data_IF_291989331339
#
_entry.id   IF_291989331339
#
_cell.length_a   1.000
_cell.length_b   1.000
_cell.length_c   1.000
_cell.angle_alpha   90.00
_cell.angle_beta   90.00
_cell.angle_gamma   90.00
#
_symmetry.space_group_name_H-M   'P 1'
#
loop_
_entity.id
_entity.type
_entity.pdbx_description
1 polymer ?
#
# COMPACT_ATOMS: atom_id res chain seq x y z
N UNK A 1 3.73 15.96 2.73
CA UNK A 1 3.66 14.74 3.84
C UNK A 1 4.01 13.06 3.31
N UNK A 2 4.33 12.26 4.42
CA UNK A 2 5.13 11.10 4.19
C UNK A 2 3.75 10.24 4.03
N UNK A 3 3.41 9.42 2.97
CA UNK A 3 2.86 8.22 3.22
C UNK A 3 3.38 6.80 3.12
N UNK A 4 3.05 6.30 4.37
CA UNK A 4 3.60 4.91 4.42
C UNK A 4 3.11 3.71 4.51
N UNK A 5 2.82 2.42 3.16
CA UNK A 5 2.65 1.24 2.99
C UNK A 5 3.15 0.25 4.07
N UNK A 6 1.94 -0.37 5.10
CA UNK A 6 2.63 -0.33 6.48
C UNK A 6 2.69 -1.82 6.57
N UNK A 7 1.59 -2.42 5.99
CA UNK A 7 1.40 -3.76 5.90
C UNK A 7 3.48 -4.21 4.83
N UNK A 8 3.42 -3.71 3.79
CA UNK A 8 4.69 -4.09 3.24
C UNK A 8 5.99 -3.81 4.56
N UNK A 9 5.95 -3.11 5.08
CA UNK A 9 7.12 -2.60 6.19
C UNK A 9 7.00 -4.01 7.05
N UNK A 10 5.64 -4.13 7.70
CA UNK A 10 5.15 -5.51 9.13
C UNK A 10 6.09 -6.87 8.34
N UNK A 11 5.27 -6.95 6.80
CA UNK A 11 5.58 -8.34 6.40
C UNK A 11 7.36 -8.28 6.02
N UNK A 12 8.08 -7.44 5.79
CA UNK A 12 9.29 -7.26 5.54
C UNK A 12 10.24 -7.54 6.69
N UNK A 13 9.96 -7.19 7.71
CA UNK A 13 10.59 -7.58 8.97
C UNK A 13 10.13 -8.93 9.72
N UNK A 14 8.87 -9.23 9.29
CA UNK A 14 8.23 -10.56 9.65
C UNK A 14 9.58 -11.26 8.60
N UNK A 15 9.54 -11.38 7.76
CA UNK A 15 10.16 -12.83 6.68
C UNK A 15 11.76 -11.91 6.66
N UNK A 16 12.22 -11.37 7.31
CA UNK A 16 13.92 -11.31 7.80
C UNK A 16 13.70 -12.30 8.83
N UNK A 17 12.77 -12.14 10.04
CA UNK A 17 12.85 -12.28 11.46
C UNK A 17 12.83 -13.54 11.33
N UNK A 18 12.26 -14.88 10.16
CA UNK A 18 11.56 -15.87 10.05
C UNK A 18 12.90 -16.67 9.79
N UNK A 19 13.15 -16.01 8.44
CA UNK A 19 14.53 -16.28 7.50
C UNK A 19 16.20 -16.44 8.31
N UNK A 20 15.95 -15.62 9.17
CA UNK A 20 16.84 -15.94 10.59
C UNK A 20 16.25 -17.08 12.03
N UNK A 21 15.49 -17.23 11.75
CA UNK A 21 14.54 -18.59 13.08
C UNK A 21 14.24 -17.60 14.13
N UNK A 22 14.33 -16.27 13.98
CA UNK A 22 14.68 -15.09 15.17
C UNK A 22 13.03 -14.44 15.20
N UNK A 23 12.09 -15.17 15.27
CA UNK A 23 10.59 -14.87 15.18
C UNK A 23 10.19 -14.54 16.50
N UNK A 24 10.10 -13.53 17.07
CA UNK A 24 9.89 -13.03 18.56
C UNK A 24 8.26 -11.69 18.19
N UNK A 25 7.46 -11.93 18.66
CA UNK A 25 6.35 -10.82 18.74
C UNK A 25 7.20 -9.68 19.35
N UNK A 26 7.60 -9.89 20.48
CA UNK A 26 8.38 -8.17 21.04
C UNK A 26 9.59 -7.69 20.61
N UNK A 27 9.95 -8.41 19.64
CA UNK A 27 11.37 -8.23 19.19
C UNK A 27 10.58 -7.84 17.87
N UNK A 28 9.77 -8.40 16.79
CA UNK A 28 9.16 -8.18 15.72
C UNK A 28 8.73 -6.23 15.92
N UNK A 29 7.83 -6.46 17.35
CA UNK A 29 7.69 -4.73 17.34
C UNK A 29 8.58 -3.15 17.38
N UNK A 30 9.85 -3.96 18.20
CA UNK A 30 10.93 -3.37 18.13
C UNK A 30 11.37 -2.88 17.03
N UNK A 31 11.53 -3.99 16.05
CA UNK A 31 11.49 -3.70 14.47
C UNK A 31 11.16 -2.68 13.73
N UNK A 32 9.55 -3.34 13.82
CA UNK A 32 8.92 -2.22 13.09
C UNK A 32 9.00 -1.15 13.65
N UNK A 33 9.05 -0.50 14.91
CA UNK A 33 9.03 0.74 15.26
C UNK A 33 10.92 1.75 15.32
N UNK A 34 11.78 0.40 15.19
CA UNK A 34 13.06 1.31 14.63
C UNK A 34 12.94 1.19 13.05
N UNK A 35 12.16 0.94 12.06
CA UNK A 35 12.05 1.11 10.79
C UNK A 35 10.98 2.57 10.61
N UNK A 36 10.00 2.46 10.99
CA UNK A 36 9.23 3.33 10.93
C UNK A 36 10.03 5.09 11.34
N UNK A 37 10.62 4.72 12.77
CA UNK A 37 11.73 6.09 13.18
C UNK A 37 12.77 6.31 12.31
N UNK A 38 13.72 5.72 11.51
CA UNK A 38 14.51 5.35 10.52
C UNK A 38 13.71 6.42 9.48
N UNK A 39 12.52 6.03 8.76
CA UNK A 39 11.75 6.89 7.67
C UNK A 39 11.26 8.02 8.42
N UNK A 40 10.92 7.86 9.35
CA UNK A 40 10.54 9.71 10.23
C UNK A 40 11.63 10.28 10.09
N UNK A 41 12.95 10.21 10.71
CA UNK A 41 14.17 11.23 10.40
C UNK A 41 14.54 11.17 9.70
N UNK A 42 14.59 10.25 8.26
CA UNK A 42 15.15 10.44 6.85
C UNK A 42 14.30 11.50 6.12
N UNK A 43 13.29 11.41 6.38
CA UNK A 43 12.65 12.00 4.98
C UNK A 43 11.39 13.20 5.97
N UNK A 44 11.41 12.96 7.30
CA UNK A 44 10.45 14.57 7.87
C UNK A 44 11.02 15.76 7.77
N UNK A 45 12.32 16.38 7.24
CA UNK A 45 12.65 17.18 6.61
C UNK A 45 12.13 17.76 5.75
N UNK A 46 11.86 17.52 4.21
CA UNK A 46 11.83 17.50 3.48
C UNK A 46 10.18 16.80 2.83
N UNK A 47 9.56 16.42 3.62
CA UNK A 47 8.45 15.54 3.33
C UNK A 47 7.03 15.80 4.70
N UNK A 48 7.41 16.76 5.88
CA UNK A 48 6.99 16.61 6.66
C UNK A 48 6.45 15.50 7.28
N UNK A 49 5.28 15.86 7.82
CA UNK A 49 4.69 14.72 8.92
C UNK A 49 5.04 13.24 8.16
N UNK A 50 4.60 12.23 9.14
CA UNK A 50 4.29 10.58 8.33
C UNK A 50 3.00 9.79 8.79
N UNK A 51 2.26 9.91 8.08
CA UNK A 51 1.11 8.61 7.99
C UNK A 51 1.15 7.28 7.74
N UNK A 52 0.95 6.33 8.56
CA UNK A 52 1.08 4.95 8.33
C UNK A 52 -0.71 4.76 7.94
N UNK A 53 -0.32 4.03 7.15
CA UNK A 53 -1.52 3.84 5.93
C UNK A 53 -1.56 1.90 6.05
N UNK A 54 -2.74 1.79 6.32
CA UNK A 54 -3.18 -0.41 7.50
C UNK A 54 -3.92 -0.97 6.03
N UNK A 55 -3.26 -1.89 5.99
CA UNK A 55 -4.54 -2.77 5.40
C UNK A 55 -5.88 -3.41 6.22
N UNK A 56 -6.90 -3.15 5.41
CA UNK A 56 -8.60 -4.07 5.87
C UNK A 56 -8.48 -5.09 5.10
N UNK A 57 -9.54 -5.63 5.17
CA UNK A 57 -10.42 -6.50 4.20
C UNK A 57 -10.72 -5.37 3.18
N UNK A 58 -10.27 -6.21 1.62
CA UNK A 58 -10.77 -5.59 0.49
C UNK A 58 -11.91 -5.04 -0.26
N UNK A 59 -12.84 -3.94 -0.23
CA UNK A 59 -13.75 -3.77 -0.99
C UNK A 59 -13.72 -5.12 -2.86
N UNK A 60 -12.57 -5.05 -3.28
CA UNK A 60 -12.33 -5.48 -4.71
C UNK A 60 -12.89 -7.32 -4.31
N UNK A 61 -12.89 -7.45 -2.79
CA UNK A 61 -13.33 -8.87 -2.95
C UNK A 61 -14.95 -8.84 -2.87
N UNK A 62 -15.52 -7.80 -2.82
CA UNK A 62 -16.93 -7.77 -3.10
C UNK A 62 -17.36 -7.86 -4.50
N UNK A 63 -17.06 -6.86 -5.38
CA UNK A 63 -16.76 -6.49 -6.28
C UNK A 63 -16.28 -8.48 -7.26
N UNK A 64 -15.35 -8.61 -7.05
CA UNK A 64 -14.82 -10.03 -7.71
C UNK A 64 -14.30 -10.70 -6.64
N UNK A 65 -14.72 -12.13 -6.55
CA UNK A 65 -14.87 -12.92 -5.44
C UNK A 65 -13.54 -13.65 -5.80
N UNK A 66 -12.68 -13.80 -6.49
CA UNK A 66 -11.40 -14.45 -7.17
C UNK A 66 -10.42 -13.73 -6.37
N UNK A 67 -10.94 -12.00 -5.81
CA UNK A 67 -9.53 -11.12 -5.35
C UNK A 67 -8.87 -11.51 -4.62
N UNK A 68 -7.41 -11.61 -4.35
CA UNK A 68 -6.38 -12.27 -3.57
C UNK A 68 -6.38 -13.76 -3.03
N UNK A 69 -7.30 -14.59 -3.74
CA UNK A 69 -7.38 -15.85 -2.95
C UNK A 69 -6.11 -16.73 -2.93
N UNK A 70 -5.85 -16.48 -4.17
CA UNK A 70 -4.04 -17.53 -3.89
C UNK A 70 -3.25 -17.12 -3.13
N UNK A 71 -3.22 -15.83 -2.28
CA UNK A 71 -2.73 -15.17 -1.32
C UNK A 71 -3.66 -16.39 -0.01
N UNK A 72 -4.18 -16.75 -0.22
CA UNK A 72 -5.04 -17.21 1.05
C UNK A 72 -4.94 -19.11 1.00
N UNK A 73 -4.87 -18.97 -0.48
CA UNK A 73 -4.66 -20.99 -0.58
C UNK A 73 -2.74 -21.06 0.24
N UNK A 74 -1.98 -20.02 -0.43
CA UNK A 74 -0.69 -20.26 -0.35
C UNK A 74 -0.20 -20.23 1.51
N UNK A 75 -0.86 -19.28 1.79
CA UNK A 75 -0.88 -18.63 3.62
C UNK A 75 -1.42 -20.58 4.19
N UNK A 76 -2.46 -20.86 3.81
CA UNK A 76 -3.28 -22.09 4.65
C UNK A 76 -2.15 -23.26 4.02
N UNK A 77 -1.26 -23.15 2.81
CA UNK A 77 -0.17 -24.49 2.72
C UNK A 77 1.31 -23.96 3.14
N UNK A 78 1.49 -23.23 4.19
CA UNK A 78 2.30 -22.88 4.54
C UNK A 78 2.89 -23.21 5.85
N UNK A 79 3.66 -23.20 6.97
CA UNK A 79 4.27 -23.81 8.54
C UNK A 79 3.76 -22.97 9.02
N UNK A 80 3.80 -21.61 9.00
CA UNK A 80 3.59 -20.43 9.70
C UNK A 80 2.33 -20.05 10.11
N UNK A 81 2.18 -19.78 11.46
CA UNK A 81 1.30 -19.88 11.92
C UNK A 81 0.40 -18.18 11.77
N UNK A 82 0.07 -18.09 10.75
CA UNK A 82 -0.55 -16.72 9.88
C UNK A 82 -1.48 -15.87 10.81
N UNK A 83 -2.05 -17.11 11.47
CA UNK A 83 -2.99 -16.39 12.67
C UNK A 83 -2.28 -15.58 13.95
N UNK A 84 -1.91 -16.25 14.43
CA UNK A 84 -0.86 -15.94 15.36
C UNK A 84 -0.01 -14.60 14.67
N UNK A 85 0.29 -14.56 13.82
CA UNK A 85 1.12 -13.33 12.88
C UNK A 85 0.29 -12.28 13.11
N UNK A 86 -1.11 -12.78 12.25
CA UNK A 86 -2.05 -11.17 12.08
C UNK A 86 -2.70 -11.14 13.11
N UNK A 87 -2.44 -11.60 14.12
CA UNK A 87 -2.91 -11.13 15.49
C UNK A 87 -2.15 -10.42 16.10
N UNK A 88 -0.58 -10.45 15.91
CA UNK A 88 0.34 -9.76 16.51
C UNK A 88 0.28 -7.95 15.35
N UNK A 89 0.35 -8.30 14.10
CA UNK A 89 0.26 -7.02 13.17
C UNK A 89 -0.95 -5.80 13.84
N UNK A 90 -2.11 -6.73 14.04
CA UNK A 90 -2.90 -6.09 14.15
C UNK A 90 -3.17 -5.61 15.74
N UNK A 91 -2.47 -5.69 16.88
CA UNK A 91 -1.73 -5.11 17.92
C UNK A 91 -0.84 -4.48 17.80
N UNK A 92 0.25 -4.16 17.03
CA UNK A 92 0.68 -3.88 16.30
C UNK A 92 0.39 -2.28 16.18
N UNK A 93 -0.30 -2.65 15.34
CA UNK A 93 -0.99 -1.13 14.61
C UNK A 93 -1.98 -0.76 15.89
N UNK A 94 -2.94 -1.13 16.30
CA UNK A 94 -3.67 -0.49 17.99
C UNK A 94 -2.92 -0.07 18.57
N UNK A 95 -1.56 -0.34 18.78
CA UNK A 95 -0.78 -0.22 19.81
C UNK A 95 -0.20 1.29 19.59
N UNK A 96 0.15 1.51 17.95
CA UNK A 96 1.34 2.67 17.07
C UNK A 96 0.19 3.70 17.13
N UNK A 97 -1.68 3.42 16.64
CA UNK A 97 -2.28 4.09 16.56
C UNK A 97 -2.78 4.94 18.15
N UNK A 98 -2.76 3.97 19.34
CA UNK A 98 -3.02 4.58 20.25
C UNK A 98 -1.80 5.41 21.24
N UNK A 99 -0.06 5.32 21.07
CA UNK A 99 0.87 5.61 21.98
C UNK A 99 1.44 6.56 20.94
N UNK A 100 1.80 5.95 19.64
CA UNK A 100 2.94 6.95 19.05
C UNK A 100 2.09 8.42 18.23
N UNK A 101 3.02 9.31 17.82
CA UNK A 101 2.96 10.85 17.06
C UNK A 101 2.23 10.60 16.04
N UNK A 102 1.78 9.63 15.09
CA UNK A 102 1.97 9.04 14.29
C UNK A 102 0.19 9.07 13.77
N UNK A 103 -0.40 9.73 12.12
CA UNK A 103 -1.57 9.62 12.27
C UNK A 103 -1.44 7.91 11.37
N UNK A 104 -2.87 7.41 11.97
CA UNK A 104 -2.80 5.77 11.43
C UNK A 104 -4.17 5.76 10.92
N UNK A 105 -3.60 5.36 9.45
CA UNK A 105 -5.28 5.25 8.41
C UNK A 105 -5.03 3.83 8.65
N UNK A 106 -6.39 3.31 9.45
CA UNK A 106 -7.19 1.59 8.99
C UNK A 106 -8.39 1.78 8.60
N UNK A 107 -9.35 1.63 7.77
CA UNK A 107 -10.25 2.23 7.14
C UNK A 107 -10.57 0.89 7.12
N UNK A 108 -11.83 0.19 6.90
CA UNK A 108 -13.07 -0.64 6.88
C UNK A 108 -13.10 -0.81 4.92
N UNK A 109 -12.85 -2.05 4.74
CA UNK A 109 -13.13 -2.51 3.36
C UNK A 109 -11.88 -2.09 2.09
N UNK A 110 -10.77 -1.47 2.86
CA UNK A 110 -9.78 -0.50 2.35
C UNK A 110 -8.77 -1.36 2.77
N UNK A 111 -7.91 -1.22 1.30
CA UNK A 111 -6.37 -1.31 1.19
C UNK A 111 -5.13 -0.71 1.47
N UNK A 112 -4.25 -0.66 1.90
CA UNK A 112 -3.26 0.80 2.38
C UNK A 112 -2.82 1.60 0.78
N UNK A 113 -3.07 0.78 -0.21
CA UNK A 113 -2.90 1.65 -1.36
C UNK A 113 -4.23 2.43 -2.04
N UNK A 114 -5.78 1.58 -1.27
CA UNK A 114 -6.45 3.16 -1.18
C UNK A 114 -6.50 3.79 -1.15
N UNK A 115 -5.62 4.08 0.44
CA UNK A 115 -5.87 4.73 1.29
C UNK A 115 -4.64 5.87 1.12
N UNK A 116 -3.35 5.75 -0.04
CA UNK A 116 -2.33 6.52 -0.03
C UNK A 116 -2.88 7.11 -1.29
N UNK A 117 -3.72 6.01 -2.17
CA UNK A 117 -4.21 7.19 -3.42
C UNK A 117 -5.50 8.30 -2.92
N UNK A 118 -5.78 8.02 -2.07
CA UNK A 118 -7.14 8.87 -1.78
C UNK A 118 -6.69 9.67 -0.53
N UNK A 119 -5.10 10.00 0.37
CA UNK A 119 -4.38 10.78 0.69
C UNK A 119 -3.84 11.59 -0.25
N UNK A 120 -3.12 11.32 -1.24
CA UNK A 120 -2.40 12.00 -2.49
C UNK A 120 -3.39 12.69 -3.26
N UNK A 121 -4.53 12.62 -3.16
CA UNK A 121 -5.72 13.50 -4.35
C UNK A 121 -6.30 14.47 -3.26
N UNK A 122 -6.29 13.91 -2.41
CA UNK A 122 -7.30 15.12 -1.00
C UNK A 122 -5.76 16.00 -0.77
N UNK A 123 -4.35 15.81 -0.35
CA UNK A 123 -3.68 16.36 0.12
C UNK A 123 -3.25 17.51 -1.30
N UNK A 124 -3.57 17.14 -2.56
CA UNK A 124 -3.09 18.05 -3.53
C UNK A 124 -4.45 18.90 -3.73
N UNK A 125 -5.71 18.59 -3.48
CA UNK A 125 -6.57 19.69 -3.81
C UNK A 125 -6.14 20.67 -2.92
N UNK A 126 -5.16 20.83 -1.79
CA UNK A 126 -4.91 21.91 -0.70
C UNK A 126 -3.83 22.86 -0.73
N UNK A 127 -2.46 21.98 -1.79
CA UNK A 127 -1.07 22.19 -1.58
C UNK A 127 -0.80 21.06 -2.38
N UNK A 128 0.56 21.87 -2.73
CA UNK A 128 1.16 21.43 -3.62
C UNK A 128 2.76 20.91 -3.05
N UNK A 129 3.06 20.89 -2.13
CA UNK A 129 3.88 20.19 -0.79
C UNK A 129 4.40 18.95 -1.49
N UNK A 130 5.49 18.47 -1.31
CA UNK A 130 5.76 17.42 -1.96
C UNK A 130 5.59 16.04 -0.83
N UNK A 131 4.69 15.16 -1.59
CA UNK A 131 4.40 13.75 -1.23
C UNK A 131 5.60 12.68 -1.44
N UNK A 132 5.60 12.03 -0.16
CA UNK A 132 6.78 10.76 -0.12
C UNK A 132 5.75 9.54 -0.03
N UNK A 133 5.73 8.75 -1.15
CA UNK A 133 4.98 7.02 -0.65
C UNK A 133 6.21 6.11 -0.22
N UNK A 134 6.52 5.75 0.69
CA UNK A 134 7.41 4.43 1.07
C UNK A 134 6.69 3.09 0.88
N UNK A 135 7.06 2.65 0.03
CA UNK A 135 6.59 1.23 -1.03
C UNK A 135 7.37 0.76 -1.80
N UNK A 136 7.73 -0.82 -2.17
CA UNK A 136 8.00 -0.91 -3.24
C UNK A 136 7.10 -1.48 -4.57
N UNK A 137 5.60 -1.05 -4.27
CA UNK A 137 4.73 -1.57 -4.99
C UNK A 137 4.60 -0.60 -6.35
N UNK A 138 5.22 -1.43 -7.62
CA UNK A 138 4.84 -0.27 -8.68
C UNK A 138 3.49 0.10 -9.13
N UNK A 139 2.74 -0.06 -8.63
CA UNK A 139 1.17 0.63 -9.02
C UNK A 139 1.04 2.23 -8.42
N UNK A 140 2.10 2.25 -7.51
CA UNK A 140 1.95 4.18 -7.26
C UNK A 140 2.27 4.66 -8.34
N UNK A 141 3.16 4.24 -9.28
CA UNK A 141 3.51 5.00 -10.64
C UNK A 141 2.21 5.46 -11.03
N UNK A 142 0.91 5.27 -10.69
CA UNK A 142 -0.46 5.98 -11.24
C UNK A 142 -0.36 7.27 -10.46
N UNK A 143 -0.33 7.56 -9.46
CA UNK A 143 -0.32 8.61 -8.45
C UNK A 143 0.69 9.53 -8.89
N UNK A 144 2.24 9.59 -9.99
CA UNK A 144 2.64 10.60 -9.95
C UNK A 144 2.09 11.79 -11.21
N UNK A 145 0.69 11.33 -11.82
CA UNK A 145 -0.09 12.28 -12.45
C UNK A 145 -0.46 13.37 -11.40
N UNK A 146 -0.31 13.63 -10.23
CA UNK A 146 -0.64 14.38 -9.18
C UNK A 146 0.35 15.39 -8.97
N UNK A 147 1.60 15.84 -9.66
CA UNK A 147 2.52 16.14 -9.01
C UNK A 147 3.13 16.03 -7.95
N UNK A 148 4.95 16.26 -8.14
CA UNK A 148 5.64 16.50 -6.74
C UNK A 148 5.65 14.59 -5.72
N UNK A 149 4.90 13.73 -6.29
CA UNK A 149 4.84 12.66 -5.92
C UNK A 149 6.46 12.03 -5.68
N UNK A 150 7.27 11.53 -5.14
CA UNK A 150 8.20 10.56 -5.18
C UNK A 150 8.00 9.31 -4.05
N UNK A 151 8.61 8.58 -4.65
CA UNK A 151 8.67 6.94 -4.14
C UNK A 151 9.96 6.69 -3.94
N UNK A 152 10.48 6.49 -2.69
CA UNK A 152 11.10 5.10 -2.25
C UNK A 152 10.77 3.69 -1.85
N UNK A 153 11.69 2.54 -2.16
CA UNK A 153 11.44 1.33 -2.38
C UNK A 153 12.22 1.39 -0.85
N UNK A 154 11.91 0.49 0.05
CA UNK A 154 12.54 0.19 1.61
C UNK A 154 13.62 -1.34 1.09
N UNK A 155 12.95 -2.33 -0.08
CA UNK A 155 13.39 -3.11 0.26
C UNK A 155 15.10 -2.90 -0.42
N UNK A 156 14.78 -1.79 -1.87
CA UNK A 156 16.56 -1.28 -2.24
C UNK A 156 16.60 -0.22 -1.45
N UNK A 157 16.23 0.34 -0.67
CA UNK A 157 17.39 1.38 -0.20
C UNK A 157 17.07 2.80 -1.09
N UNK A 158 16.33 2.67 -1.80
CA UNK A 158 16.52 4.16 -3.36
C UNK A 158 15.05 4.28 -3.93
N UNK A 159 14.97 5.89 -4.35
CA UNK A 159 14.15 6.15 -4.65
C UNK A 159 13.27 5.70 -6.41
N UNK A 160 12.51 5.39 -6.51
CA UNK A 160 12.33 4.62 -7.45
C UNK A 160 12.04 5.53 -8.59
N UNK A 161 12.42 5.22 -10.06
CA UNK A 161 12.98 5.86 -11.37
C UNK A 161 11.33 7.09 -11.47
N UNK A 162 12.14 8.30 -11.62
CA UNK A 162 10.67 9.24 -11.72
C UNK A 162 9.96 9.25 -13.37
N UNK A 163 8.28 8.76 -13.36
CA UNK A 163 8.21 8.73 -14.44
C UNK A 163 7.55 9.83 -14.09
N UNK A 164 6.69 10.77 -14.85
CA UNK A 164 6.37 12.31 -14.83
C UNK A 164 5.56 12.44 -16.65
N UNK A 165 5.78 11.64 -17.54
CA UNK A 165 4.93 11.72 -18.74
C UNK A 165 3.79 11.17 -18.41
N UNK A 166 2.32 11.41 -18.34
CA UNK A 166 1.25 11.64 -18.74
C UNK A 166 1.02 10.27 -19.44
N UNK A 167 1.55 10.36 -20.73
CA UNK A 167 0.94 9.11 -21.65
C UNK A 167 1.92 8.15 -20.96
N UNK A 168 2.79 7.97 -21.13
CA UNK A 168 3.65 7.03 -20.19
C UNK A 168 2.86 6.22 -18.98
N UNK A 169 2.58 7.04 -18.09
CA UNK A 169 1.85 6.43 -17.09
C UNK A 169 0.64 6.12 -17.50
N UNK A 170 -0.13 6.27 -18.18
CA UNK A 170 -1.15 5.88 -19.01
C UNK A 170 -1.45 4.73 -19.78
N UNK A 171 -0.18 4.75 -20.34
CA UNK A 171 -0.33 3.75 -21.50
C UNK A 171 0.64 2.44 -20.08
N UNK A 172 1.46 2.75 -19.30
CA UNK A 172 1.55 1.59 -18.26
C UNK A 172 0.45 0.48 -17.83
N UNK A 173 -0.58 1.70 -17.37
CA UNK A 173 -1.94 1.72 -16.83
C UNK A 173 -2.70 0.64 -17.58
N UNK A 174 -2.85 1.03 -18.91
CA UNK A 174 -3.82 0.17 -19.93
C UNK A 174 -2.77 -0.90 -20.09
N UNK A 175 -1.77 -1.25 -20.26
CA UNK A 175 -0.75 -2.31 -20.34
C UNK A 175 -1.27 -3.60 -18.74
N UNK A 176 -1.36 -2.61 -17.77
CA UNK A 176 -1.67 -3.40 -16.26
C UNK A 176 -3.10 -3.59 -16.33
N UNK A 177 -3.98 -3.20 -16.76
CA UNK A 177 -5.33 -3.48 -17.08
C UNK A 177 -5.81 -4.66 -18.14
N UNK A 178 -4.81 -4.48 -19.36
CA UNK A 178 -5.04 -5.40 -20.23
C UNK A 178 -4.54 -6.72 -20.00
N UNK A 179 -2.95 -6.99 -19.46
CA UNK A 179 -2.50 -8.43 -18.86
C UNK A 179 -3.17 -8.74 -17.64
N UNK A 180 -3.99 -7.90 -16.73
CA UNK A 180 -4.09 -8.14 -15.28
C UNK A 180 -2.80 -8.49 -14.66
N UNK A 181 -3.12 -8.60 -12.93
CA UNK A 181 -2.40 -8.81 -12.15
C UNK A 181 -2.65 -10.08 -11.50
N UNK A 182 -1.78 -11.04 -11.82
CA UNK A 182 -1.56 -12.05 -11.07
C UNK A 182 -1.36 -12.43 -9.35
N UNK A 183 -0.60 -11.51 -9.08
CA UNK A 183 0.02 -11.35 -7.94
C UNK A 183 -1.69 -11.51 -6.91
N UNK A 184 -2.71 -10.29 -7.50
CA UNK A 184 -3.73 -9.72 -7.12
C UNK A 184 -5.23 -11.48 -6.96
N UNK A 185 -4.76 -12.08 -8.18
CA UNK A 185 -5.62 -13.25 -8.98
C UNK A 185 -6.45 -12.60 -9.83
N UNK A 186 -6.29 -11.43 -10.16
CA UNK A 186 -6.93 -10.40 -11.83
C UNK A 186 -6.56 -11.14 -12.89
N UNK A 187 -7.24 -12.03 -13.40
CA UNK A 187 -6.91 -12.23 -15.30
C UNK A 187 -6.84 -11.23 -16.08
N UNK A 188 -5.76 -11.89 -16.98
CA UNK A 188 -5.51 -11.02 -18.09
C UNK A 188 -6.95 -10.71 -18.79
N UNK A 189 -7.07 -9.48 -19.97
CA UNK A 189 -8.44 -10.03 -20.39
C UNK A 189 -8.81 -10.63 -21.00
N UNK A 190 -7.94 -11.83 -21.93
CA UNK A 190 -8.35 -12.73 -22.87
C UNK A 190 -8.40 -13.89 -22.20
N UNK A 191 -8.17 -13.97 -20.77
CA UNK A 191 -9.06 -14.98 -19.83
C UNK A 191 -10.04 -15.22 -19.35
N UNK A 192 -10.99 -16.54 -19.07
CA UNK A 192 -12.25 -16.62 -17.62
C UNK A 192 -11.67 -15.78 -16.48
N UNK A 193 -12.55 -15.87 -15.48
CA UNK A 193 -12.56 -14.71 -14.93
C UNK A 193 -11.99 -15.37 -13.32
N UNK A 194 -12.10 -16.88 -13.52
CA UNK A 194 -11.40 -18.12 -12.31
C UNK A 194 -10.22 -18.96 -12.89
N UNK A 195 -9.96 -18.12 -14.23
CA UNK A 195 -8.20 -19.02 -14.82
C UNK A 195 -7.11 -19.05 -13.93
N UNK A 196 -7.12 -18.37 -12.68
CA UNK A 196 -5.99 -18.47 -11.49
C UNK A 196 -6.32 -18.48 -10.73
N UNK A 197 -7.30 -19.15 -10.30
CA UNK A 197 -8.01 -20.19 -9.15
C UNK A 197 -8.55 -21.46 -9.66
N UNK A 198 -9.35 -21.59 -10.82
CA UNK A 198 -9.30 -23.17 -11.32
C UNK A 198 -8.01 -23.97 -12.10
N UNK A 199 -7.62 -24.90 -11.36
CA UNK A 199 -6.45 -25.53 -11.59
C UNK A 199 -6.57 -26.32 -13.08
N UNK A 200 -7.44 -26.32 -13.28
CA UNK A 200 -7.78 -27.04 -14.94
C UNK A 200 -7.61 -26.13 -16.14
N UNK A 201 -7.86 -24.64 -16.07
CA UNK A 201 -7.57 -23.68 -16.65
C UNK A 201 -6.48 -23.09 -16.63
N UNK A 202 -5.79 -22.75 -17.69
CA UNK A 202 -4.69 -21.73 -17.87
C UNK A 202 -5.23 -20.22 -18.92
N UNK A 203 -4.76 -19.21 -18.42
CA UNK A 203 -4.55 -18.02 -19.03
C UNK A 203 -4.12 -18.63 -20.43
N UNK A 204 -5.25 -17.99 -21.03
CA UNK A 204 -4.78 -17.40 -22.40
C UNK A 204 -3.39 -16.37 -23.05
N UNK A 205 -2.86 -16.73 -23.69
CA UNK A 205 -1.87 -15.24 -23.88
C UNK A 205 -1.46 -14.18 -24.66
N UNK A 206 -1.42 -13.37 -23.71
CA UNK A 206 -1.08 -11.83 -23.53
C UNK A 206 0.43 -11.51 -24.30
N UNK A 207 0.27 -11.93 -25.75
CA UNK A 207 1.56 -11.70 -26.66
C UNK A 207 1.28 -9.66 -26.56
N UNK A 208 2.71 -9.47 -26.74
CA UNK A 208 3.04 -8.26 -26.67
C UNK A 208 2.03 -7.18 -28.33
N UNK A 209 1.54 -8.59 -29.21
CA UNK A 209 0.85 -7.93 -30.28
C UNK A 209 -0.59 -7.96 -30.23
N UNK A 210 -1.24 -8.84 -29.32
CA UNK A 210 -2.30 -8.89 -28.85
C UNK A 210 -2.51 -7.35 -27.95
N UNK A 211 -1.53 -6.99 -27.26
CA UNK A 211 -2.27 -5.97 -25.81
C UNK A 211 -1.54 -4.61 -26.73
N UNK A 212 -0.83 -4.70 -27.61
CA UNK A 212 -1.06 -3.57 -28.73
C UNK A 212 -1.85 -3.51 -29.35
N UNK A 213 -2.69 -4.07 -30.36
CA UNK A 213 -3.88 -4.27 -30.83
C UNK A 213 -5.00 -3.95 -30.34
N UNK A 214 -5.16 -4.72 -29.17
CA UNK A 214 -6.67 -4.11 -28.01
C UNK A 214 -6.05 -2.41 -27.40
N UNK A 215 -4.85 -2.15 -27.31
CA UNK A 215 -5.03 -0.80 -26.63
C UNK A 215 -4.77 0.00 -28.09
N UNK A 216 -4.56 0.34 -28.76
CA UNK A 216 -4.93 0.75 -30.31
C UNK A 216 -6.78 1.13 -30.47
N UNK A 217 -7.36 -0.25 -30.50
CA UNK A 217 -8.64 -0.25 -30.33
C UNK A 217 -9.21 0.39 -29.07
N UNK A 218 -8.56 0.62 -27.62
CA UNK A 218 -9.57 1.41 -26.50
C UNK A 218 -8.76 2.85 -26.77
N UNK A 219 -7.97 2.89 -27.46
CA UNK A 219 -7.21 4.55 -27.85
C UNK A 219 -8.31 5.32 -28.73
N UNK A 220 -8.69 4.19 -29.62
CA UNK A 220 -9.77 4.69 -31.04
C UNK A 220 -11.04 4.49 -30.82
N UNK A 221 -11.64 4.55 -29.57
CA UNK A 221 -12.52 4.03 -28.84
C UNK A 221 -13.88 3.07 -29.79
N UNK A 222 -13.42 2.18 -30.13
CA UNK A 222 -13.59 1.17 -30.75
C UNK A 222 -14.47 0.25 -29.83
N UNK A 223 -15.51 -0.68 -30.36
CA UNK A 223 -16.07 -1.83 -29.54
C UNK A 223 -15.15 -3.32 -29.20
N UNK A 224 -14.36 -2.79 -28.02
CA UNK A 224 -13.87 -4.26 -27.75
C UNK A 224 -14.43 -5.15 -27.43
N UNK A 225 -14.27 -6.69 -27.96
CA UNK A 225 -14.81 -7.91 -27.58
C UNK A 225 -14.99 -8.46 -26.17
N UNK A 226 -13.63 -7.75 -25.84
CA UNK A 226 -13.28 -7.75 -24.36
C UNK A 226 -13.39 -7.20 -23.36
N UNK A 227 -15.04 -6.12 -23.81
CA UNK A 227 -15.48 -5.04 -22.68
C UNK A 227 -15.59 -5.39 -21.46
N UNK A 228 -16.12 -6.46 -20.95
CA UNK A 228 -16.54 -7.00 -19.52
C UNK A 228 -15.44 -7.06 -19.10
N UNK A 229 -14.09 -7.91 -19.67
CA UNK A 229 -13.17 -8.44 -18.80
C UNK A 229 -12.04 -6.83 -18.44
N UNK A 230 -12.13 -6.12 -19.61
CA UNK A 230 -11.27 -4.39 -19.60
C UNK A 230 -11.68 -4.13 -18.47
N UNK A 231 -13.63 -3.90 -18.28
CA UNK A 231 -14.15 -3.05 -17.01
C UNK A 231 -13.89 -3.60 -15.96
N UNK A 232 -14.09 -4.89 -15.57
CA UNK A 232 -13.48 -5.60 -14.24
C UNK A 232 -11.90 -5.34 -14.29
N UNK A 233 -11.57 -5.22 -14.86
CA UNK A 233 -10.05 -4.67 -14.44
C UNK A 233 -9.61 -3.39 -14.00
N UNK A 234 -10.11 -2.34 -14.80
CA UNK A 234 -10.13 -1.20 -14.63
C UNK A 234 -10.66 -0.84 -13.27
N UNK A 235 -11.87 -1.50 -12.95
CA UNK A 235 -12.14 -1.04 -11.80
C UNK A 235 -11.15 -1.41 -10.52
N UNK A 236 -10.50 -3.02 -10.52
CA UNK A 236 -9.69 -3.53 -10.18
C UNK A 236 -8.72 -3.09 -9.74
N UNK A 237 -7.42 -2.30 -10.86
CA UNK A 237 -6.14 -1.91 -10.93
C UNK A 237 -6.32 -0.56 -10.98
N UNK A 238 -7.26 0.20 -11.47
CA UNK A 238 -7.24 1.97 -11.57
C UNK A 238 -7.09 2.55 -10.23
N UNK A 239 -6.80 3.10 -9.48
CA UNK A 239 -6.60 4.08 -8.43
C UNK A 239 -7.84 4.90 -8.99
N UNK A 240 -7.92 5.54 -9.60
CA UNK A 240 -8.97 6.32 -10.11
C UNK A 240 -10.72 5.53 -10.08
N UNK A 241 -10.92 4.28 -9.80
CA UNK A 241 -12.52 3.44 -9.92
C UNK A 241 -11.88 3.07 -8.52
N UNK A 242 -11.58 3.63 -7.40
CA UNK A 242 -11.77 3.46 -6.26
C UNK A 242 -13.19 4.06 -5.53
N UNK A 243 -14.54 3.12 -5.24
CA UNK A 243 -15.60 3.51 -4.77
C UNK A 243 -15.96 5.08 -3.99
N UNK A 244 -17.16 5.61 -4.58
CA UNK A 244 -16.82 6.96 -3.85
C UNK A 244 -17.26 6.75 -2.42
N UNK A 245 -18.03 5.52 -2.00
CA UNK A 245 -18.75 4.97 -0.55
C UNK A 245 -16.97 4.96 -0.13
N UNK A 246 -15.70 4.41 -0.22
CA UNK A 246 -14.69 3.56 0.30
C UNK A 246 -13.35 5.25 0.48
N UNK A 247 -14.13 6.22 -0.81
CA UNK A 247 -13.37 7.46 -0.57
C UNK A 247 -13.49 8.25 0.19
N UNK A 248 -14.91 8.60 0.77
CA UNK A 248 -15.58 9.03 1.89
C UNK A 248 -14.91 8.72 2.97
N UNK A 249 -15.53 7.41 3.11
CA UNK A 249 -14.85 7.28 4.65
C UNK A 249 -13.41 6.98 5.17
N UNK A 250 -12.47 7.37 3.46
CA UNK A 250 -11.01 7.22 4.42
C UNK A 250 -11.16 8.71 3.88
N UNK A 251 -11.53 10.36 3.71
CA UNK A 251 -11.45 11.54 4.01
C UNK A 251 -12.24 11.77 5.36
N UNK A 252 -13.01 11.11 5.84
CA UNK A 252 -13.57 11.02 7.03
C UNK A 252 -12.69 10.53 8.01
N UNK A 253 -11.72 9.61 7.81
CA UNK A 253 -10.51 9.21 8.97
C UNK A 253 -9.87 9.94 8.42
N UNK A 254 -8.76 10.82 7.41
CA UNK A 254 -7.87 11.72 7.31
C UNK A 254 -8.03 13.10 7.82
N UNK A 255 -9.55 13.06 8.00
CA UNK A 255 -9.94 14.32 8.69
C UNK A 255 -9.66 14.65 10.55
N UNK A 256 -9.93 13.07 10.97
CA UNK A 256 -9.59 12.63 12.42
C UNK A 256 -8.57 13.43 13.14
N UNK A 257 -8.53 13.91 14.40
CA UNK A 257 -7.28 13.57 15.23
C UNK A 257 -6.19 12.26 15.16
N UNK A 258 -5.16 12.43 15.60
CA UNK A 258 -4.08 11.46 15.87
C UNK A 258 -4.26 11.01 17.49
N UNK A 259 -4.56 9.81 17.51
CA UNK A 259 -4.60 9.42 18.70
C UNK A 259 -3.73 9.40 20.10
N UNK A 260 -2.71 8.78 19.52
CA UNK A 260 -1.35 9.16 20.05
C UNK A 260 -0.23 10.49 20.39
N UNK A 261 0.66 10.70 21.06
CA UNK A 261 1.20 11.66 21.13
C UNK A 261 2.39 11.39 21.85
N UNK A 262 3.58 12.24 21.47
CA UNK A 262 5.33 12.40 22.48
C UNK A 262 5.07 11.93 23.97
N UNK A 263 4.12 12.24 24.95
CA UNK A 263 4.02 11.35 26.28
C UNK A 263 3.75 10.32 26.10
N UNK A 264 2.95 9.87 25.48
CA UNK A 264 1.78 8.51 25.50
C UNK A 264 3.03 7.94 24.73
N UNK A 265 3.59 8.08 23.64
CA UNK A 265 5.20 7.31 22.99
C UNK A 265 6.28 7.10 24.33
N UNK A 266 6.55 7.83 24.84
CA UNK A 266 7.62 7.99 26.15
C UNK A 266 7.02 6.65 26.55
N UNK A 267 5.47 7.26 27.94
CA UNK A 267 4.99 6.20 28.52
C UNK A 267 5.30 4.32 27.92
N UNK A 268 4.87 4.67 26.70
CA UNK A 268 4.99 3.14 26.11
C UNK A 268 6.24 2.61 26.41
N UNK A 269 7.21 3.79 25.72
CA UNK A 269 8.63 2.93 25.52
C UNK A 269 9.24 2.34 26.85
N UNK A 270 9.00 3.43 27.80
CA UNK A 270 9.43 3.18 29.45
C UNK A 270 8.59 1.90 30.31
N UNK A 271 7.52 1.99 29.70
CA UNK A 271 6.69 0.74 30.00
C UNK A 271 7.34 -0.47 29.92
N UNK A 272 7.49 -0.49 28.54
CA UNK A 272 7.88 -1.59 27.70
C UNK A 272 9.54 -2.01 27.64
N UNK A 273 9.92 -1.40 28.03
CA UNK A 273 11.74 -1.36 28.56
C UNK A 273 12.56 -1.49 27.03
N UNK A 274 12.03 -0.52 26.07
CA UNK A 274 12.57 -0.60 24.93
C UNK A 274 13.21 0.73 25.04
N UNK A 275 14.97 0.37 25.82
CA UNK A 275 15.85 0.97 26.07
C UNK A 275 17.04 2.21 24.70
N UNK A 276 16.83 1.15 23.78
CA UNK A 276 17.20 1.95 22.61
C UNK A 276 16.30 2.76 22.29
N UNK A 277 15.66 2.95 21.95
CA UNK A 277 14.42 3.79 21.52
C UNK A 277 14.37 5.03 22.03
N UNK A 278 14.15 4.94 23.30
CA UNK A 278 14.08 5.71 24.25
C UNK A 278 15.38 6.69 24.29
N UNK A 279 16.58 6.32 24.08
CA UNK A 279 17.52 6.86 23.88
C UNK A 279 17.10 8.62 22.45
N UNK A 280 16.58 7.57 21.74
CA UNK A 280 15.97 8.18 20.62
C UNK A 280 14.72 8.64 20.05
N UNK A 281 14.18 8.90 21.61
CA UNK A 281 12.71 9.69 21.39
C UNK A 281 12.74 10.83 20.88
N UNK A 282 13.24 11.40 20.42
CA UNK A 282 12.92 12.71 19.42
C UNK A 282 13.45 12.09 18.28
N UNK A 283 13.57 11.47 17.95
CA UNK A 283 13.43 10.81 16.34
C UNK A 283 12.07 10.08 15.96
N UNK A 284 11.03 10.09 16.93
CA UNK A 284 9.42 10.13 17.20
C UNK A 284 9.02 11.37 16.64
N UNK A 285 9.61 12.37 17.00
CA UNK A 285 8.96 14.18 16.62
C UNK A 285 8.23 14.34 15.31
N UNK A 286 6.75 14.27 14.99
CA UNK A 286 6.38 14.83 13.68
C UNK A 286 6.63 15.90 13.51
N UNK A 287 7.08 16.26 12.45
CA UNK A 287 7.93 17.71 11.84
C UNK A 287 6.76 18.01 10.60
N UNK A 288 6.24 19.12 10.97
CA UNK A 288 5.35 19.86 9.84
C UNK A 288 6.20 20.52 8.70
N UNK A 289 6.24 19.96 7.20
CA UNK A 289 6.78 20.34 5.96
C UNK A 289 7.53 22.31 6.37
N UNK A 290 8.32 22.09 5.84
CA UNK A 290 9.09 23.53 6.11
C UNK A 290 9.42 24.21 7.62
N UNK A 291 8.99 23.64 8.87
CA UNK A 291 9.18 23.91 10.19
C UNK A 291 10.73 23.20 10.66
N UNK A 292 11.18 24.04 11.36
CA UNK A 292 12.61 24.25 12.26
C UNK A 292 12.33 22.98 13.09
#
# INVERSE_FOLDING_TARGET
MILVDFSQIMVSNLMVMIARNEYDPIFFRHWVLNSLRQYNVKFRGDYGEMTICCDSPSWRREYFPHYKMNRKKKRAADDIDWDSVFKNFNETIEMIDNNFPYKVLRVDKSEADDIIAVSVKNFRETTQEPILIISSDKDFMQLKKHGNVKQYCPRNKKFINEVTDLEVIHDNLLVHIITGDTSDGIPNIFSDDDALVNEEKKQNRATKKRVEDVKNEIKSNLINKYSSAISRNTVLIDLDKIPDYVVSEIIEHINKDRKGNMKKCFSYLMKNHYKELIKRIDDFKPLKYGGE
#
